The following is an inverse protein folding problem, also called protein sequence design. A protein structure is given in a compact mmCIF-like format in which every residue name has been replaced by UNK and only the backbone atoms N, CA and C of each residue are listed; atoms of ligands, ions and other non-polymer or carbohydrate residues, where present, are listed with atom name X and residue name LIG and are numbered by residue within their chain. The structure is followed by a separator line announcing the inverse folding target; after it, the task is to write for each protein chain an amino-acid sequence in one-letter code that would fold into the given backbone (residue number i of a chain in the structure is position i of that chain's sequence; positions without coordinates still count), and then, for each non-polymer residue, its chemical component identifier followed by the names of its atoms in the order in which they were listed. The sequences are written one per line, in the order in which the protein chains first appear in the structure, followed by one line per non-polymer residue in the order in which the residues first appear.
data_IF_848754005014
#
_entry.id   IF_848754005014
#
_cell.length_a   1.000
_cell.length_b   1.000
_cell.length_c   1.000
_cell.angle_alpha   90.00
_cell.angle_beta   90.00
_cell.angle_gamma   90.00
#
_symmetry.space_group_name_H-M   'P 1'
#
loop_
_entity.id
_entity.type
_entity.pdbx_description
1 polymer ?
#
# COMPACT_ATOMS: atom_id res chain seq x y z
N UNK A 1 -11.99 -34.30 -26.54
CA UNK A 1 -12.07 -33.13 -28.12
C UNK A 1 -11.20 -32.36 -26.80
N UNK A 2 -10.21 -31.74 -27.67
CA UNK A 2 -8.70 -30.62 -27.07
C UNK A 2 -10.34 -29.13 -27.73
N UNK A 3 -10.18 -28.24 -27.12
CA UNK A 3 -10.69 -27.37 -27.16
C UNK A 3 -9.75 -26.24 -28.32
N UNK A 4 -9.56 -26.12 -29.75
CA UNK A 4 -8.92 -25.47 -30.32
C UNK A 4 -8.83 -23.80 -29.25
N UNK A 5 -7.92 -23.74 -28.87
CA UNK A 5 -7.34 -22.28 -28.08
C UNK A 5 -7.78 -21.31 -29.56
N UNK A 6 -8.66 -20.86 -29.16
CA UNK A 6 -8.58 -19.28 -30.08
C UNK A 6 -7.71 -18.76 -30.29
N UNK A 7 -6.51 -18.50 -30.84
CA UNK A 7 -5.39 -17.55 -31.25
C UNK A 7 -5.59 -16.20 -30.74
N UNK A 8 -6.87 -15.71 -31.66
CA UNK A 8 -6.90 -14.42 -30.85
C UNK A 8 -7.40 -13.96 -29.80
N UNK A 9 -8.29 -15.19 -28.62
CA UNK A 9 -8.64 -15.21 -27.27
C UNK A 9 -6.73 -14.90 -26.72
N UNK A 10 -6.08 -15.93 -27.08
CA UNK A 10 -4.76 -16.05 -26.47
C UNK A 10 -3.90 -14.60 -26.68
N UNK A 11 -3.90 -13.62 -27.41
CA UNK A 11 -3.07 -12.44 -27.97
C UNK A 11 -3.68 -11.80 -27.25
N UNK A 12 -5.54 -11.14 -27.40
CA UNK A 12 -5.86 -10.25 -26.96
C UNK A 12 -5.54 -10.56 -25.10
N UNK A 13 -5.53 -11.45 -24.27
CA UNK A 13 -5.53 -12.19 -23.13
C UNK A 13 -3.50 -11.37 -22.55
N UNK A 14 -3.08 -12.12 -23.64
CA UNK A 14 -1.47 -11.64 -23.44
C UNK A 14 -1.21 -10.05 -23.77
N UNK A 15 -2.03 -9.25 -24.52
CA UNK A 15 -1.81 -7.64 -24.77
C UNK A 15 -2.72 -7.29 -23.17
N UNK A 16 -3.55 -7.45 -22.74
CA UNK A 16 -3.88 -7.18 -21.81
C UNK A 16 -3.11 -7.72 -20.38
N UNK A 17 -2.88 -8.58 -20.22
CA UNK A 17 -1.71 -8.83 -19.04
C UNK A 17 -0.14 -8.41 -19.54
N UNK A 18 0.16 -8.03 -20.67
CA UNK A 18 1.08 -7.79 -20.87
C UNK A 18 2.59 -7.24 -19.78
N UNK A 19 1.95 -6.38 -18.92
CA UNK A 19 3.23 -6.31 -17.82
C UNK A 19 3.30 -7.31 -17.25
N UNK A 20 2.10 -8.45 -16.74
CA UNK A 20 2.36 -9.05 -15.93
C UNK A 20 3.27 -10.39 -16.56
N UNK A 21 2.96 -10.67 -17.39
CA UNK A 21 3.80 -12.00 -18.88
C UNK A 21 5.28 -11.15 -18.82
N UNK A 22 5.55 -10.09 -18.91
CA UNK A 22 6.82 -9.58 -18.88
C UNK A 22 7.77 -9.83 -17.41
N UNK A 23 6.95 -9.50 -16.42
CA UNK A 23 7.64 -9.76 -15.10
C UNK A 23 7.82 -11.32 -14.69
N UNK A 24 6.93 -12.28 -15.36
CA UNK A 24 6.77 -13.69 -14.98
C UNK A 24 8.13 -13.93 -15.94
N UNK A 25 8.09 -13.83 -17.36
CA UNK A 25 9.70 -13.66 -18.44
C UNK A 25 10.84 -13.27 -17.27
N UNK A 26 10.82 -12.57 -16.79
CA UNK A 26 12.32 -12.02 -16.26
C UNK A 26 12.45 -12.65 -14.69
N UNK A 27 11.13 -13.25 -14.35
CA UNK A 27 11.43 -14.00 -13.12
C UNK A 27 12.19 -15.60 -13.74
N UNK A 28 11.26 -15.54 -14.78
CA UNK A 28 12.18 -17.13 -15.06
C UNK A 28 13.51 -17.04 -15.26
N UNK A 29 13.97 -15.96 -16.51
CA UNK A 29 15.29 -15.79 -16.62
C UNK A 29 15.91 -15.17 -15.79
N UNK A 30 16.13 -14.64 -14.44
CA UNK A 30 16.54 -14.59 -13.03
C UNK A 30 17.01 -15.89 -12.93
N UNK A 31 15.86 -16.77 -12.75
CA UNK A 31 16.26 -17.61 -12.00
C UNK A 31 16.73 -18.80 -12.43
N UNK A 32 17.34 -18.56 -13.59
CA UNK A 32 18.26 -19.62 -14.28
C UNK A 32 19.61 -18.76 -14.25
N UNK A 33 19.90 -17.33 -13.98
CA UNK A 33 21.20 -17.07 -13.77
C UNK A 33 21.40 -17.00 -12.77
N UNK A 34 20.66 -17.36 -11.50
CA UNK A 34 20.67 -17.22 -10.01
C UNK A 34 20.05 -18.17 -8.96
N UNK A 35 20.70 -19.76 -8.72
CA UNK A 35 20.19 -20.62 -7.96
C UNK A 35 19.50 -20.14 -7.07
N UNK A 36 20.13 -18.61 -6.36
CA UNK A 36 19.13 -18.67 -4.41
C UNK A 36 18.06 -17.74 -5.08
N UNK A 37 17.74 -17.57 -6.41
CA UNK A 37 15.80 -16.76 -6.63
C UNK A 37 15.02 -17.71 -6.12
N UNK A 38 14.99 -18.73 -6.07
CA UNK A 38 13.99 -19.75 -5.78
C UNK A 38 14.18 -20.20 -3.79
N UNK A 39 15.59 -19.48 -3.07
CA UNK A 39 15.81 -19.99 -2.02
C UNK A 39 14.57 -19.73 -0.91
N UNK A 40 14.61 -20.69 -0.13
CA UNK A 40 13.00 -20.37 0.79
C UNK A 40 13.80 -18.78 1.22
N UNK A 41 14.45 -18.34 1.49
CA UNK A 41 14.91 -16.92 2.44
C UNK A 41 14.73 -15.95 1.30
N UNK A 42 14.77 -16.10 0.52
CA UNK A 42 13.89 -15.18 -0.77
C UNK A 42 12.70 -14.90 -0.92
N UNK A 43 11.95 -16.03 -1.07
CA UNK A 43 10.82 -16.33 -1.09
C UNK A 43 9.78 -15.68 0.29
N UNK A 44 10.42 -16.28 1.18
CA UNK A 44 9.57 -14.95 2.94
C UNK A 44 10.34 -13.88 2.84
N UNK A 45 11.40 -13.20 2.37
CA UNK A 45 11.64 -11.68 1.91
C UNK A 45 10.26 -11.32 0.74
N UNK A 46 10.57 -11.85 0.02
CA UNK A 46 9.34 -11.48 -1.33
C UNK A 46 8.02 -11.38 -0.53
N UNK A 47 7.47 -12.57 0.27
CA UNK A 47 6.33 -12.53 1.00
C UNK A 47 6.16 -11.20 2.04
N UNK A 48 7.25 -11.03 3.05
CA UNK A 48 7.33 -10.02 3.73
C UNK A 48 7.36 -8.74 3.36
N UNK A 49 8.04 -8.50 2.60
CA UNK A 49 8.00 -7.04 1.60
C UNK A 49 6.69 -6.96 0.99
N UNK A 50 6.05 -7.59 0.52
CA UNK A 50 4.51 -7.56 -0.04
C UNK A 50 3.70 -7.55 0.59
N UNK A 51 3.93 -8.42 1.84
CA UNK A 51 3.14 -7.80 3.34
C UNK A 51 2.30 -6.14 3.66
N UNK A 52 3.41 -5.95 3.69
CA UNK A 52 3.37 -4.39 4.23
C UNK A 52 3.00 -3.48 2.81
N UNK A 53 3.34 -3.62 1.76
CA UNK A 53 3.01 -2.67 0.84
C UNK A 53 1.89 -3.02 0.10
N UNK A 54 0.95 -4.71 0.29
CA UNK A 54 -0.45 -4.74 0.35
C UNK A 54 -1.46 -4.33 1.58
N UNK A 55 -1.14 -4.00 2.33
CA UNK A 55 -1.40 -3.22 3.60
C UNK A 55 -2.57 -1.50 3.26
N UNK A 56 -1.07 -1.14 2.22
CA UNK A 56 -1.06 0.06 2.24
C UNK A 56 -2.19 0.28 0.78
N UNK A 57 -1.18 -0.58 -0.50
CA UNK A 57 -1.95 -0.60 -1.37
C UNK A 57 -3.84 -1.12 -1.34
N UNK A 58 -3.96 -1.75 -0.39
CA UNK A 58 -5.31 -2.31 -0.39
C UNK A 58 -6.08 -0.95 0.57
N UNK A 59 -5.60 0.00 1.48
CA UNK A 59 -5.84 1.28 1.21
C UNK A 59 -5.98 2.60 0.25
N UNK A 60 -5.06 2.34 -0.48
CA UNK A 60 -5.11 3.37 -1.68
C UNK A 60 -6.34 2.96 -2.87
N UNK A 61 -6.53 1.61 -2.89
CA UNK A 61 -7.25 1.08 -3.50
C UNK A 61 -9.12 1.65 -3.31
N UNK A 62 -9.17 2.02 -2.35
CA UNK A 62 -10.64 2.67 -1.81
C UNK A 62 -10.91 3.90 -2.49
N UNK A 63 -9.96 4.16 -2.10
CA UNK A 63 -9.78 5.98 -3.00
C UNK A 63 -10.03 5.58 -4.34
N UNK A 64 -8.78 4.78 -4.86
CA UNK A 64 -8.47 4.79 -6.87
C UNK A 64 -10.08 4.44 -7.05
N UNK A 65 -11.12 3.43 -6.23
CA UNK A 65 -12.03 3.03 -7.02
C UNK A 65 -13.37 4.21 -6.84
N UNK A 66 -12.91 5.36 -6.11
CA UNK A 66 -13.70 6.10 -6.01
C UNK A 66 -13.34 7.39 -6.50
N UNK A 67 -12.68 7.16 -8.00
CA UNK A 67 -12.04 8.27 -8.50
C UNK A 67 -10.96 9.36 -7.79
N UNK A 68 -10.53 9.07 -6.52
CA UNK A 68 -9.53 9.50 -5.59
C UNK A 68 -8.61 8.96 -5.94
N UNK A 69 -7.34 9.78 -6.05
CA UNK A 69 -6.13 9.74 -6.21
C UNK A 69 -5.75 10.31 -4.65
N UNK A 70 -4.68 9.35 -3.32
CA UNK A 70 -4.62 9.82 -2.32
C UNK A 70 -2.62 10.14 -2.16
N UNK A 71 -2.27 11.05 -2.41
CA UNK A 71 -1.04 11.11 -2.53
C UNK A 71 -0.19 11.28 -1.08
N UNK A 72 -0.86 11.68 -0.01
CA UNK A 72 -0.37 11.41 0.86
C UNK A 72 -0.42 10.05 2.06
N UNK A 73 -0.38 9.09 1.19
CA UNK A 73 -0.42 7.80 1.74
C UNK A 73 1.02 7.55 2.62
N UNK A 74 2.15 7.81 1.62
CA UNK A 74 3.43 7.45 1.85
C UNK A 74 4.09 8.11 3.24
N UNK A 75 3.55 9.58 3.20
CA UNK A 75 3.80 10.19 4.42
C UNK A 75 3.36 10.29 5.34
N UNK A 76 1.95 9.61 5.20
CA UNK A 76 0.95 8.93 6.92
C UNK A 76 1.56 7.82 7.47
N UNK A 77 2.23 7.28 6.18
CA UNK A 77 2.90 5.75 6.65
C UNK A 77 3.98 6.09 7.36
N UNK A 78 4.80 6.99 6.38
CA UNK A 78 5.83 7.33 7.13
C UNK A 78 5.94 8.21 8.99
N UNK A 79 5.12 9.22 9.25
CA UNK A 79 4.31 9.39 10.28
C UNK A 79 4.16 8.55 11.07
N UNK A 80 3.51 7.38 10.68
CA UNK A 80 3.24 6.15 11.76
C UNK A 80 4.13 5.35 12.26
N UNK A 81 5.16 5.56 11.05
CA UNK A 81 6.68 4.91 11.29
C UNK A 81 7.68 5.80 12.48
N UNK A 82 7.74 6.82 12.20
CA UNK A 82 7.97 7.18 13.28
C UNK A 82 7.48 8.06 14.50
N UNK A 83 6.28 8.13 14.47
CA UNK A 83 5.44 8.66 15.82
C UNK A 83 5.61 6.27 16.35
N UNK A 84 5.23 5.61 16.07
CA UNK A 84 5.58 4.56 16.75
C UNK A 84 7.20 4.19 16.96
N UNK A 85 8.08 4.50 16.24
CA UNK A 85 9.24 4.05 16.70
C UNK A 85 9.78 5.22 17.80
N UNK A 86 9.50 6.17 18.08
CA UNK A 86 9.71 7.01 19.49
C UNK A 86 9.32 6.04 20.43
N UNK A 87 7.97 6.11 20.57
CA UNK A 87 6.79 5.65 21.55
C UNK A 87 7.34 3.75 22.23
N UNK A 88 8.09 3.43 20.81
CA UNK A 88 8.58 1.95 21.35
C UNK A 88 10.16 1.84 21.37
N UNK A 89 11.01 3.12 21.73
CA UNK A 89 12.28 2.96 22.24
C UNK A 89 12.16 2.43 23.74
N UNK A 90 13.15 1.47 23.84
CA UNK A 90 13.72 0.87 25.06
C UNK A 90 14.00 2.10 25.94
N UNK A 91 13.53 1.64 26.86
CA UNK A 91 14.14 2.28 28.40
C UNK A 91 15.51 2.50 28.53
N UNK A 92 16.41 1.58 27.95
CA UNK A 92 17.79 1.75 28.15
C UNK A 92 18.57 2.35 27.06
N UNK A 93 17.64 2.93 25.71
CA UNK A 93 18.19 3.76 24.71
C UNK A 93 18.86 4.98 24.98
N UNK A 94 20.27 5.36 25.11
CA UNK A 94 20.92 6.63 25.38
C UNK A 94 20.19 7.86 24.65
N UNK A 95 19.89 7.44 23.82
CA UNK A 95 19.89 8.96 22.81
C UNK A 95 17.72 8.60 22.33
N UNK A 96 17.14 8.48 23.73
CA UNK A 96 15.71 8.17 23.57
C UNK A 96 14.30 9.32 23.48
N UNK A 97 13.75 9.84 22.86
CA UNK A 97 13.09 10.91 22.49
C UNK A 97 12.48 11.16 23.75
N UNK A 98 12.24 10.33 24.43
CA UNK A 98 11.27 10.74 25.61
C UNK A 98 11.79 9.69 26.82
N UNK A 99 12.84 10.20 27.42
CA UNK A 99 13.83 9.50 28.44
C UNK A 99 13.39 9.20 29.80
N UNK A 100 11.74 10.13 30.21
CA UNK A 100 10.48 9.57 31.62
C UNK A 100 9.94 9.04 30.86
N UNK A 101 9.45 8.59 29.49
CA UNK A 101 7.95 7.88 29.05
C UNK A 101 8.50 6.36 29.49
N UNK A 102 7.66 5.80 30.09
CA UNK A 102 7.23 4.37 30.59
C UNK A 102 7.41 3.31 29.40
N UNK A 103 7.90 2.26 29.30
CA UNK A 103 7.45 1.25 28.10
C UNK A 103 5.84 1.37 27.65
N UNK A 104 5.43 1.69 27.04
CA UNK A 104 3.98 1.33 26.08
C UNK A 104 3.29 0.24 26.22
N UNK A 105 2.06 -0.59 26.31
CA UNK A 105 2.17 -1.47 25.73
C UNK A 105 2.47 -1.29 23.98
N UNK A 106 2.46 -2.36 23.35
CA UNK A 106 2.31 -2.08 22.12
C UNK A 106 1.28 -2.09 21.37
N UNK A 107 0.37 -2.73 21.96
CA UNK A 107 -1.24 -2.77 21.10
C UNK A 107 -1.67 -1.20 21.29
N UNK A 108 -1.58 -0.79 22.70
CA UNK A 108 -1.99 0.79 22.80
C UNK A 108 -1.14 2.13 22.00
N UNK A 109 0.12 1.75 21.65
CA UNK A 109 0.76 2.54 20.77
C UNK A 109 0.31 2.44 19.39
N UNK A 110 -0.03 0.81 18.72
CA UNK A 110 -0.78 0.64 17.24
C UNK A 110 -2.09 1.39 17.62
N UNK A 111 -3.05 1.18 18.43
CA UNK A 111 -4.37 2.07 18.33
C UNK A 111 -3.95 3.53 18.42
N UNK A 112 -2.93 4.27 19.08
CA UNK A 112 -2.83 5.90 19.28
C UNK A 112 -2.30 6.17 17.87
N UNK A 113 -1.65 5.54 17.30
CA UNK A 113 -1.33 5.87 16.21
C UNK A 113 -2.37 5.59 14.85
N UNK A 114 -3.15 4.37 15.20
CA UNK A 114 -4.39 4.64 14.19
C UNK A 114 -5.31 5.82 14.28
N UNK A 115 -5.42 6.10 15.21
CA UNK A 115 -6.33 7.37 15.90
C UNK A 115 -5.94 8.07 14.92
N UNK A 116 -4.43 8.72 15.37
CA UNK A 116 -4.09 10.14 14.71
C UNK A 116 -4.20 9.71 13.23
N UNK A 117 -3.66 9.19 12.75
CA UNK A 117 -3.39 8.71 10.81
C UNK A 117 -5.32 8.71 10.73
N UNK A 118 -6.14 7.76 11.44
CA UNK A 118 -7.45 8.03 11.12
C UNK A 118 -8.24 9.76 10.80
N UNK A 119 -7.53 10.32 12.01
CA UNK A 119 -8.32 12.21 12.12
C UNK A 119 -7.35 12.50 10.80
N UNK A 120 -6.12 12.07 10.31
CA UNK A 120 -5.69 12.55 8.96
C UNK A 120 -6.47 12.54 7.68
N UNK A 121 -6.94 11.18 7.65
CA UNK A 121 -7.63 10.31 6.81
C UNK A 121 -9.32 11.16 6.54
N UNK A 122 -9.95 11.57 7.77
CA UNK A 122 -10.74 12.20 8.13
C UNK A 122 -10.92 13.98 7.93
N UNK A 123 -9.91 14.71 7.86
CA UNK A 123 -9.64 15.72 7.24
C UNK A 123 -9.71 15.68 5.94
N UNK A 124 -8.73 15.08 5.18
CA UNK A 124 -8.38 14.84 3.58
C UNK A 124 -10.32 14.41 2.98
N UNK A 125 -10.77 13.41 3.93
CA UNK A 125 -12.05 12.91 3.35
C UNK A 125 -13.07 14.02 3.58
N UNK A 126 -12.92 14.83 4.46
CA UNK A 126 -13.47 16.05 4.58
C UNK A 126 -13.22 17.10 3.76
N UNK A 127 -12.11 17.53 3.62
CA UNK A 127 -11.77 18.46 2.42
C UNK A 127 -12.15 18.10 0.52
N UNK A 128 -12.26 16.59 0.80
CA UNK A 128 -12.61 16.60 -0.51
C UNK A 128 -14.20 16.67 -0.62
N UNK A 129 -15.03 15.77 0.42
CA UNK A 129 -16.19 15.73 0.47
C UNK A 129 -17.42 17.11 0.39
N UNK A 130 -16.87 17.92 1.01
CA UNK A 130 -17.36 19.12 1.78
C UNK A 130 -16.85 20.31 0.91
N UNK A 131 -15.58 20.53 0.91
CA UNK A 131 -15.31 21.63 0.00
C UNK A 131 -15.20 21.66 -1.67
N UNK A 132 -15.16 19.75 -1.78
CA UNK A 132 -15.27 19.61 -3.62
C UNK A 132 -14.24 20.10 -3.78
N UNK A 133 -12.70 20.06 -2.74
CA UNK A 133 -11.44 20.14 -3.79
C UNK A 133 -10.81 18.66 -4.58
N UNK A 134 -10.51 18.79 -5.66
CA UNK A 134 -10.11 17.55 -6.31
C UNK A 134 -9.21 16.68 -5.50
N UNK A 135 -9.11 15.51 -5.44
CA UNK A 135 -8.55 14.64 -4.18
C UNK A 135 -7.32 14.77 -4.53
N UNK A 136 -6.71 14.61 -6.08
CA UNK A 136 -5.26 14.99 -6.41
C UNK A 136 -4.53 16.39 -5.39
N UNK A 137 -5.18 17.31 -5.45
CA UNK A 137 -4.61 18.73 -4.69
C UNK A 137 -4.81 18.56 -3.10
N UNK A 138 -6.03 18.07 -2.58
CA UNK A 138 -6.11 18.25 -0.91
C UNK A 138 -5.61 16.94 -0.61
N UNK A 139 -5.05 15.38 -1.17
CA UNK A 139 -3.98 14.69 -0.66
C UNK A 139 -2.39 15.17 -1.08
N UNK A 140 -2.12 15.87 -1.89
CA UNK A 140 -0.53 16.45 -1.75
C UNK A 140 -0.54 17.59 -1.14
N UNK A 141 -1.51 18.46 -0.48
CA UNK A 141 -1.33 19.44 0.41
C UNK A 141 -1.38 18.55 1.86
N UNK A 142 -2.04 17.40 1.96
CA UNK A 142 -1.91 17.08 3.02
C UNK A 142 -0.38 15.83 2.82
N UNK A 143 0.15 15.95 2.30
CA UNK A 143 1.08 15.25 1.96
C UNK A 143 2.50 16.09 2.50
N UNK A 144 2.25 17.00 2.01
CA UNK A 144 3.18 18.17 2.72
C UNK A 144 2.75 18.76 4.16
N UNK A 145 1.88 18.62 4.73
CA UNK A 145 1.72 18.74 5.84
C UNK A 145 2.08 18.04 6.74
N UNK A 146 1.72 16.48 6.32
CA UNK A 146 2.46 15.64 6.90
C UNK A 146 3.51 15.19 7.16
N UNK A 147 4.33 16.00 6.44
CA UNK A 147 6.00 15.58 6.18
C UNK A 147 6.54 17.00 7.12
N UNK A 148 5.82 18.01 7.46
CA UNK A 148 6.28 19.39 8.02
C UNK A 148 6.23 18.79 9.19
N UNK A 149 4.96 18.51 10.04
CA UNK A 149 4.73 17.79 11.22
C UNK A 149 5.78 16.90 11.32
N UNK A 150 6.31 15.80 10.36
CA UNK A 150 7.16 14.91 10.55
C UNK A 150 8.21 15.50 10.99
N UNK A 151 8.70 16.44 10.23
CA UNK A 151 10.12 16.58 10.44
C UNK A 151 10.37 17.80 11.55
N UNK A 152 9.13 18.38 12.08
CA UNK A 152 9.18 19.69 13.39
C UNK A 152 8.90 18.07 14.42
N UNK A 153 8.31 16.97 14.54
CA UNK A 153 8.45 16.17 15.59
C UNK A 153 9.43 15.39 16.00
N UNK A 154 10.09 15.34 14.78
CA UNK A 154 11.14 14.37 15.08
C UNK A 154 12.38 14.83 15.23
N UNK A 155 12.43 16.63 14.48
CA UNK A 155 13.91 17.58 14.48
C UNK A 155 14.56 17.31 13.39
N UNK A 156 13.71 16.03 12.31
CA UNK A 156 14.61 15.31 11.30
C UNK A 156 15.91 14.06 11.31
N UNK A 157 15.66 14.21 13.02
CA UNK A 157 16.83 13.05 13.73
C UNK A 157 16.23 11.49 13.35
N UNK A 158 17.30 10.61 12.85
CA UNK A 158 16.75 9.37 12.39
C UNK A 158 16.37 8.56 13.98
N UNK A 159 15.36 7.68 13.83
CA UNK A 159 14.76 6.90 15.12
C UNK A 159 15.59 5.39 15.02
N UNK A 160 16.15 5.28 16.18
CA UNK A 160 16.77 3.94 16.50
C UNK A 160 16.53 3.15 17.89
N UNK A 161 16.69 2.36 18.55
CA UNK A 161 17.03 1.85 19.60
C UNK A 161 15.64 1.23 19.93
N UNK A 162 14.91 0.74 19.32
CA UNK A 162 13.55 0.02 19.35
C UNK A 162 13.75 -1.47 20.44
N UNK A 163 12.58 -2.00 20.74
CA UNK A 163 11.81 -2.33 21.89
C UNK A 163 12.12 -3.95 20.89
N UNK A 164 12.40 -5.27 21.74
CA UNK A 164 12.76 -6.31 20.94
C UNK A 164 11.22 -6.78 20.66
N UNK A 165 10.21 -6.98 21.44
CA UNK A 165 8.75 -7.41 21.48
C UNK A 165 8.14 -6.38 19.66
N UNK A 166 8.79 -4.98 19.72
CA UNK A 166 8.29 -4.73 18.54
C UNK A 166 8.62 -5.10 17.57
N UNK A 167 9.90 -4.52 17.28
CA UNK A 167 10.70 -5.42 16.12
C UNK A 167 10.47 -7.09 16.02
N UNK A 168 9.87 -7.68 16.95
CA UNK A 168 10.10 -8.96 16.89
C UNK A 168 8.08 -9.32 16.37
N UNK A 169 7.51 -8.81 16.24
CA UNK A 169 6.67 -8.67 15.74
C UNK A 169 6.70 -9.01 14.39
N UNK A 170 7.17 -8.16 13.83
CA UNK A 170 7.53 -8.01 12.13
C UNK A 170 8.76 -8.94 11.78
N UNK A 171 9.81 -9.06 12.41
CA UNK A 171 10.75 -10.21 11.96
C UNK A 171 10.41 -11.82 12.42
N UNK A 172 9.44 -11.92 13.30
CA UNK A 172 9.15 -13.09 13.77
C UNK A 172 8.21 -13.76 12.64
N UNK A 173 8.22 -15.30 12.87
CA UNK A 173 7.84 -16.70 12.33
C UNK A 173 6.23 -17.23 13.16
N UNK A 174 5.34 -17.74 12.30
CA UNK A 174 4.40 -18.24 12.73
C UNK A 174 4.91 -20.04 12.40
N UNK A 175 4.84 -20.63 13.35
CA UNK A 175 4.61 -22.34 12.96
C UNK A 175 6.01 -22.78 12.13
N UNK A 176 6.39 -23.21 11.14
CA UNK A 176 7.53 -23.97 10.91
C UNK A 176 8.07 -22.77 10.22
N UNK A 177 8.38 -21.90 10.82
CA UNK A 177 9.22 -20.62 10.01
C UNK A 177 9.11 -20.44 8.77
N UNK A 178 7.79 -20.95 7.83
CA UNK A 178 7.77 -20.68 6.60
C UNK A 178 6.53 -19.21 5.85
N UNK A 179 5.90 -19.08 7.31
CA UNK A 179 5.32 -17.61 7.49
C UNK A 179 5.77 -16.79 7.96
N UNK A 180 6.25 -15.77 8.02
CA UNK A 180 6.61 -14.28 8.00
C UNK A 180 4.91 -14.33 8.91
N UNK A 181 5.26 -13.26 10.44
CA UNK A 181 4.21 -12.71 11.08
C UNK A 181 3.41 -11.30 10.13
N UNK A 182 4.37 -10.75 9.04
CA UNK A 182 4.30 -9.42 8.22
C UNK A 182 2.66 -10.31 7.71
N UNK A 183 3.33 -11.41 6.75
CA UNK A 183 2.50 -12.07 5.93
C UNK A 183 1.06 -13.19 6.54
N UNK A 184 0.97 -13.48 7.73
CA UNK A 184 -0.20 -13.42 8.16
C UNK A 184 -1.05 -12.59 8.88
N UNK A 185 -0.40 -11.34 9.50
CA UNK A 185 -1.27 -10.08 9.37
C UNK A 185 -2.10 -9.77 8.18
N UNK A 186 -0.96 -9.49 6.93
CA UNK A 186 -1.77 -8.77 5.53
C UNK A 186 -2.87 -9.82 5.36
N UNK A 187 -2.38 -11.27 5.52
CA UNK A 187 -3.66 -12.02 5.15
C UNK A 187 -4.85 -11.86 6.02
N UNK A 188 -4.58 -11.09 7.36
CA UNK A 188 -5.78 -11.04 7.90
C UNK A 188 -6.54 -9.93 7.50
N UNK A 189 -5.45 -8.84 7.23
CA UNK A 189 -5.94 -7.56 6.33
C UNK A 189 -6.86 -7.52 4.97
N UNK A 190 -6.11 -8.93 4.37
CA UNK A 190 -7.08 -9.03 3.08
C UNK A 190 -8.08 -9.53 2.91
N UNK A 191 -7.96 -10.32 4.07
CA UNK A 191 -9.97 -10.88 3.96
C UNK A 191 -10.48 -10.20 4.82
N UNK A 192 -10.31 -9.04 5.72
CA UNK A 192 -11.24 -7.45 6.30
C UNK A 192 -11.49 -6.86 5.23
N UNK A 193 -10.53 -6.64 4.41
CA UNK A 193 -10.61 -5.85 3.15
C UNK A 193 -11.23 -6.23 2.25
N UNK A 194 -11.36 -7.70 1.65
CA UNK A 194 -12.22 -8.51 0.81
C UNK A 194 -13.84 -8.28 1.42
N UNK A 195 -13.91 -8.59 2.34
CA UNK A 195 -14.98 -9.11 2.92
C UNK A 195 -15.87 -7.43 2.96
N UNK A 196 -15.25 -6.09 3.36
CA UNK A 196 -15.62 -5.01 3.64
C UNK A 196 -16.11 -4.73 2.54
N UNK A 197 -15.60 -5.18 1.28
CA UNK A 197 -15.69 -4.60 -0.27
C UNK A 197 -16.74 -5.31 -0.84
N UNK A 198 -16.77 -6.66 -0.81
CA UNK A 198 -17.94 -7.76 -1.46
C UNK A 198 -19.21 -7.73 -0.59
N UNK A 199 -18.67 -7.43 0.70
CA UNK A 199 -20.13 -8.05 1.29
C UNK A 199 -20.92 -7.12 2.66
N UNK A 200 -20.60 -5.82 2.64
CA UNK A 200 -20.71 -5.00 3.28
C UNK A 200 -21.56 -3.57 2.55
N UNK A 201 -22.34 -2.57 3.16
CA UNK A 201 -23.21 -1.46 2.35
C UNK A 201 -21.55 -0.49 2.07
N UNK A 202 -20.61 -0.43 2.86
CA UNK A 202 -19.32 -0.01 2.78
C UNK A 202 -19.14 -0.03 1.16
N UNK A 203 -18.61 -1.09 0.68
CA UNK A 203 -18.10 -1.72 -0.60
C UNK A 203 -19.11 -1.26 -1.55
N UNK A 204 -20.47 -1.58 -1.06
CA UNK A 204 -21.65 -1.56 -2.60
C UNK A 204 -21.47 0.26 -2.44
N UNK A 205 -21.53 1.34 -2.02
CA UNK A 205 -21.52 2.84 -1.88
C UNK A 205 -20.33 3.39 -2.40
N UNK A 206 -19.47 2.71 -2.03
CA UNK A 206 -17.73 3.02 -3.01
C UNK A 206 -17.91 2.53 -4.20
N UNK A 207 -18.27 1.49 -4.51
CA UNK A 207 -18.55 1.18 -6.16
C UNK A 207 -19.62 1.75 -7.28
N UNK A 208 -20.59 2.15 -5.95
CA UNK A 208 -21.48 2.93 -6.96
C UNK A 208 -20.82 4.40 -7.09
N UNK A 209 -20.65 5.13 -5.98
CA UNK A 209 -19.57 6.43 -6.34
C UNK A 209 -18.83 6.79 -7.29
N UNK A 210 -18.04 5.63 -7.56
CA UNK A 210 -16.91 5.18 -8.19
C UNK A 210 -17.45 4.92 -9.73
N UNK A 211 -18.59 4.34 -10.13
CA UNK A 211 -19.13 3.98 -11.30
C UNK A 211 -19.90 5.71 -11.64
N UNK A 212 -20.79 6.09 -10.64
CA UNK A 212 -21.50 7.34 -11.15
C UNK A 212 -22.08 8.34 -10.06
N UNK A 213 -21.18 9.16 -8.95
CA UNK A 213 -21.64 9.66 -7.66
C UNK A 213 -23.14 10.60 -8.02
N UNK A 214 -23.52 10.90 -9.49
CA UNK A 214 -24.84 11.99 -8.95
C UNK A 214 -26.00 10.47 -9.29
N UNK A 215 -25.75 8.87 -9.91
CA UNK A 215 -26.48 8.45 -9.76
C UNK A 215 -26.55 8.12 -8.56
N UNK A 216 -25.63 7.76 -7.77
CA UNK A 216 -25.35 7.23 -6.27
C UNK A 216 -25.70 8.03 -5.16
N UNK A 217 -25.75 9.51 -5.53
CA UNK A 217 -26.67 10.22 -4.72
C UNK A 217 -28.23 10.16 -5.29
N UNK A 218 -28.34 9.84 -6.38
CA UNK A 218 -30.43 9.64 -6.18
C UNK A 218 -30.27 8.33 -5.74
N UNK A 219 -29.83 7.66 -5.35
CA UNK A 219 -30.66 6.32 -5.33
C UNK A 219 -30.02 6.31 -3.53
N UNK A 220 -29.97 7.81 -3.19
CA UNK A 220 -30.06 7.72 -1.28
C UNK A 220 -28.86 7.39 -0.88
N UNK A 221 -27.46 7.15 -1.53
CA UNK A 221 -26.29 7.15 -1.05
C UNK A 221 -25.95 8.36 -0.37
N UNK A 222 -25.32 8.52 0.81
CA UNK A 222 -24.51 9.78 1.38
C UNK A 222 -23.16 9.74 1.16
N UNK A 223 -23.07 10.56 -0.01
CA UNK A 223 -21.73 10.18 -1.04
C UNK A 223 -20.69 11.16 0.04
N UNK A 224 -20.65 12.40 1.00
CA UNK A 224 -19.86 12.62 1.50
C UNK A 224 -19.46 11.61 2.66
N UNK A 225 -20.79 11.31 3.37
CA UNK A 225 -20.10 10.10 4.73
C UNK A 225 -19.28 9.33 4.17
N UNK A 226 -19.52 8.69 3.20
CA UNK A 226 -18.96 7.64 2.53
C UNK A 226 -17.45 7.80 2.24
N UNK A 227 -17.02 8.86 1.10
CA UNK A 227 -16.15 9.59 0.99
C UNK A 227 -14.79 9.43 2.06
N UNK A 228 -15.56 10.45 3.48
CA UNK A 228 -14.87 10.28 4.89
C UNK A 228 -14.12 8.94 5.20
N UNK A 229 -15.49 8.07 5.07
CA UNK A 229 -15.03 7.17 5.70
C UNK A 229 -13.94 6.37 4.39
N UNK A 230 -13.96 6.41 3.74
CA UNK A 230 -13.17 5.77 2.12
C UNK A 230 -11.53 6.31 3.02
N UNK A 231 -11.49 7.63 2.76
CA UNK A 231 -9.95 8.24 3.28
C UNK A 231 -9.50 7.95 4.82
N UNK A 232 -10.22 7.67 6.00
CA UNK A 232 -10.04 7.25 7.08
C UNK A 232 -10.01 5.83 7.10
N UNK A 233 -10.22 4.65 6.52
CA UNK A 233 -9.77 3.31 6.64
C UNK A 233 -8.53 3.34 5.78
N UNK A 234 -8.45 4.40 4.42
CA UNK A 234 -7.49 3.98 3.79
C UNK A 234 -6.03 4.36 4.85
N UNK A 235 -6.31 5.73 5.81
CA UNK A 235 -5.40 6.02 6.85
C UNK A 235 -4.94 5.01 8.06
N UNK A 236 -6.41 4.56 8.08
CA UNK A 236 -5.73 3.42 8.94
C UNK A 236 -4.62 2.28 8.50
N UNK A 237 -4.69 1.87 7.04
CA UNK A 237 -4.12 1.00 6.63
C UNK A 237 -2.59 1.38 6.41
N UNK A 238 -3.24 2.92 5.76
CA UNK A 238 -1.09 3.27 6.14
C UNK A 238 -0.26 3.11 7.79
N UNK A 239 -1.09 3.94 8.57
CA UNK A 239 -1.17 3.83 10.11
C UNK A 239 -0.21 2.29 10.29
N UNK A 240 -1.00 1.26 9.79
CA UNK A 240 -0.73 -0.16 10.14
C UNK A 240 0.45 -0.16 9.47
N UNK A 241 0.42 -0.22 8.16
CA UNK A 241 2.12 -0.36 7.30
C UNK A 241 3.07 0.62 7.46
N UNK A 242 2.70 1.54 8.42
CA UNK A 242 3.68 2.08 8.53
C UNK A 242 3.99 1.77 10.09
N UNK A 243 3.32 1.24 11.23
CA UNK A 243 3.89 0.64 12.49
C UNK A 243 4.65 -0.85 11.97
N UNK A 244 4.19 -1.63 11.12
CA UNK A 244 4.91 -2.49 10.77
C UNK A 244 6.23 -2.54 9.95
N UNK A 245 6.49 -1.35 8.83
CA UNK A 245 7.80 -1.18 8.27
C UNK A 245 8.48 -0.73 9.80
N UNK A 246 8.32 0.70 10.47
CA UNK A 246 9.15 0.57 11.51
C UNK A 246 9.33 -0.61 12.06
N UNK A 247 8.62 -1.57 12.57
CA UNK A 247 9.27 -3.05 12.99
C UNK A 247 10.15 -3.57 12.29
N UNK A 248 9.78 -3.84 11.00
CA UNK A 248 10.47 -4.73 10.24
C UNK A 248 12.02 -3.92 10.14
N UNK A 249 12.35 -2.15 10.16
CA UNK A 249 13.39 -1.93 9.64
C UNK A 249 14.44 -1.99 10.84
N UNK A 250 13.61 -2.12 11.61
CA UNK A 250 14.30 -1.36 13.02
C UNK A 250 14.46 -0.25 13.63
N UNK A 251 13.69 0.84 12.85
CA UNK A 251 13.71 2.04 13.00
C UNK A 251 12.97 2.88 11.80
N UNK A 252 13.31 4.10 12.43
CA UNK A 252 12.39 5.28 11.43
C UNK A 252 12.84 6.44 11.27
N UNK A 253 12.78 7.04 10.00
CA UNK A 253 13.38 8.48 9.64
C UNK A 253 12.37 9.20 8.63
N UNK A 254 12.11 10.55 8.75
CA UNK A 254 11.38 11.48 8.05
C UNK A 254 11.56 11.25 6.30
N UNK A 255 12.23 10.13 5.96
CA UNK A 255 12.31 9.86 4.29
C UNK A 255 11.69 8.26 4.71
N UNK A 256 11.04 7.75 5.40
CA UNK A 256 10.38 6.42 5.76
C UNK A 256 9.07 6.73 4.96
N UNK A 257 8.84 5.76 4.23
CA UNK A 257 7.30 5.54 3.31
C UNK A 257 7.46 6.61 1.70
N UNK A 258 8.34 7.34 1.67
CA UNK A 258 8.56 7.92 0.78
C UNK A 258 8.64 7.05 -0.37
N UNK A 259 8.16 7.43 -1.29
CA UNK A 259 7.51 6.97 -3.31
C UNK A 259 6.57 5.82 -2.38
N UNK A 260 6.08 4.97 -1.35
CA UNK A 260 5.43 4.52 -1.62
C UNK A 260 3.70 4.29 -1.85
N UNK A 261 3.27 5.59 -1.84
CA UNK A 261 2.07 6.39 -2.76
C UNK A 261 2.22 5.63 -4.00
N UNK A 262 2.87 5.96 -4.72
CA UNK A 262 3.21 6.06 -6.38
C UNK A 262 3.03 4.23 -6.36
N UNK A 263 3.81 3.65 -5.79
CA UNK A 263 4.05 2.59 -5.85
C UNK A 263 2.54 1.86 -5.48
N UNK A 264 2.04 1.58 -4.53
CA UNK A 264 0.64 1.52 -4.00
C UNK A 264 -0.36 1.53 -5.70
N UNK A 265 -0.27 2.86 -5.83
CA UNK A 265 -1.30 3.25 -6.87
C UNK A 265 -1.00 2.45 -8.27
N UNK A 266 -0.08 2.38 -8.17
CA UNK A 266 0.61 1.83 -9.07
C UNK A 266 0.46 0.26 -9.69
N UNK A 267 0.51 -0.34 -7.90
CA UNK A 267 0.12 -1.62 -7.98
C UNK A 267 -1.21 -2.17 -8.54
N UNK A 268 -2.19 -0.61 -7.55
CA UNK A 268 -3.59 -0.88 -7.85
C UNK A 268 -4.16 -1.24 -9.03
N UNK A 269 -3.43 -0.36 -9.83
CA UNK A 269 -3.76 -0.47 -11.60
C UNK A 269 -3.71 -1.33 -12.20
N UNK A 270 -1.98 -2.27 -12.04
CA UNK A 270 -1.80 -3.46 -12.41
C UNK A 270 -2.61 -4.39 -12.03
N UNK A 271 -2.93 -4.21 -11.07
CA UNK A 271 -3.94 -5.55 -10.32
C UNK A 271 -5.10 -5.29 -10.58
N UNK A 272 -5.53 -4.21 -11.85
CA UNK A 272 -6.82 -3.84 -12.12
C UNK A 272 -8.12 -3.42 -11.88
N UNK A 273 -7.53 -2.31 -11.09
CA UNK A 273 -7.95 -1.64 -10.32
C UNK A 273 -8.13 -0.01 -11.07
N UNK A 274 -9.11 0.17 -11.36
CA UNK A 274 -9.16 1.65 -12.35
C UNK A 274 -8.74 2.95 -12.03
N UNK A 275 -7.90 3.52 -12.35
CA UNK A 275 -7.93 4.95 -11.62
C UNK A 275 -9.55 6.04 -12.21
N UNK A 276 -10.37 5.61 -13.26
CA UNK A 276 -11.31 5.74 -13.35
C UNK A 276 -12.56 5.88 -12.82
N UNK A 277 -12.15 4.50 -11.58
CA UNK A 277 -13.26 4.34 -10.59
C UNK A 277 -14.10 3.04 -11.05
N UNK A 278 -14.46 2.51 -10.36
CA UNK A 278 -16.12 2.07 -9.94
C UNK A 278 -15.71 0.13 -10.27
N UNK A 279 -14.08 -0.01 -10.75
CA UNK A 279 -13.40 -1.23 -10.70
C UNK A 279 -12.39 -1.47 -9.89
N UNK A 280 -12.39 -2.65 -9.17
CA UNK A 280 -11.01 -2.68 -8.54
C UNK A 280 -11.50 -4.20 -7.75
N UNK A 281 -10.14 -5.05 -7.09
CA UNK A 281 -10.94 -5.97 -6.23
C UNK A 281 -9.53 -6.41 -5.32
N UNK A 282 -9.29 -6.60 -3.66
CA UNK A 282 -8.60 -7.09 -3.32
C UNK A 282 -7.87 -8.07 -3.67
N UNK A 283 -8.10 -9.11 -4.50
CA UNK A 283 -7.04 -9.82 -4.88
C UNK A 283 -6.33 -9.27 -5.93
N UNK A 284 -6.81 -8.76 -6.90
CA UNK A 284 -5.91 -7.96 -7.69
C UNK A 284 -5.08 -7.15 -6.81
N UNK A 285 -5.27 -6.41 -6.50
CA UNK A 285 -4.44 -5.51 -5.56
C UNK A 285 -2.97 -6.48 -5.25
N UNK A 286 -3.47 -7.92 -4.44
CA UNK A 286 -2.15 -8.69 -3.96
C UNK A 286 -1.96 -9.11 -5.35
N UNK A 287 -2.04 -9.46 -6.44
CA UNK A 287 -1.39 -9.44 -7.80
C UNK A 287 -0.75 -8.60 -8.21
N UNK A 288 -0.91 -7.02 -8.15
CA UNK A 288 -0.33 -5.96 -8.74
C UNK A 288 0.83 -5.79 -7.80
N UNK A 289 0.79 -5.72 -6.34
CA UNK A 289 1.82 -5.68 -5.35
C UNK A 289 2.71 -6.97 -5.74
N UNK A 290 2.53 -7.74 -5.91
CA UNK A 290 3.39 -9.34 -5.98
C UNK A 290 3.89 -9.05 -7.20
N UNK A 291 3.61 -8.45 -8.35
CA UNK A 291 4.10 -8.22 -9.18
C UNK A 291 5.53 -6.81 -9.72
N UNK A 292 5.07 -5.87 -8.45
CA UNK A 292 6.11 -4.92 -8.09
C UNK A 292 6.98 -5.61 -7.63
N UNK A 293 7.03 -6.29 -7.05
CA UNK A 293 8.25 -6.85 -5.71
C UNK A 293 8.84 -8.26 -6.23
N UNK A 294 8.34 -8.64 -7.41
CA UNK A 294 8.68 -9.54 -7.98
C UNK A 294 9.63 -9.03 -9.19
N UNK A 295 9.39 -8.25 -9.84
CA UNK A 295 10.30 -7.00 -10.42
C UNK A 295 11.52 -6.25 -10.06
N UNK A 296 11.36 -5.59 -8.67
CA UNK A 296 12.41 -5.45 -7.71
C UNK A 296 13.40 -6.08 -7.49
N UNK A 297 12.97 -7.72 -6.90
CA UNK A 297 13.65 -8.73 -6.73
C UNK A 297 14.90 -9.54 -7.79
N UNK A 298 13.98 -9.37 -9.26
CA UNK A 298 14.80 -9.23 -10.50
C UNK A 298 15.79 -8.65 -10.62
N UNK A 299 15.45 -7.99 -10.40
CA UNK A 299 16.33 -6.33 -10.74
C UNK A 299 17.62 -6.41 -9.82
N UNK A 300 17.53 -6.78 -8.59
CA UNK A 300 18.20 -6.78 -6.98
C UNK A 300 19.02 -8.30 -7.72
N UNK A 301 18.57 -9.25 -8.22
CA UNK A 301 19.23 -10.61 -8.44
C UNK A 301 20.53 -10.39 -9.64
N UNK A 302 19.99 -9.78 -10.70
CA UNK A 302 20.80 -9.05 -12.04
C UNK A 302 21.73 -7.76 -11.60
N UNK A 303 21.95 -7.58 -10.33
CA UNK A 303 22.83 -7.08 -9.66
C UNK A 303 22.28 -5.42 -10.01
N UNK A 304 21.34 -5.03 -10.63
CA UNK A 304 21.34 -3.38 -11.72
C UNK A 304 21.29 -2.99 -10.10
N UNK A 305 22.00 -1.44 -9.84
CA UNK A 305 22.09 -0.60 -8.90
C UNK A 305 20.71 -0.14 -8.79
N UNK A 306 20.15 0.23 -7.50
CA UNK A 306 19.08 0.39 -7.12
C UNK A 306 18.51 2.01 -7.67
N UNK A 307 19.29 2.76 -7.98
CA UNK A 307 18.57 3.57 -8.82
C UNK A 307 17.98 3.49 -10.22
N UNK A 308 18.97 1.90 -10.66
CA UNK A 308 17.86 1.68 -12.40
C UNK A 308 16.51 1.56 -11.49
N UNK A 309 16.14 1.06 -10.85
CA UNK A 309 15.00 0.26 -9.76
C UNK A 309 13.98 1.35 -10.18
N UNK A 310 14.22 2.61 -9.52
CA UNK A 310 13.24 3.60 -10.07
C UNK A 310 13.23 4.20 -11.11
N UNK A 311 13.72 4.13 -12.21
CA UNK A 311 13.58 4.42 -13.50
C UNK A 311 12.57 3.32 -14.07
N UNK A 312 12.98 2.46 -14.07
CA UNK A 312 12.00 0.86 -14.07
C UNK A 312 10.47 1.09 -13.33
N UNK A 313 10.70 1.39 -12.17
CA UNK A 313 9.25 1.71 -11.59
C UNK A 313 8.51 2.63 -12.11
N UNK A 314 9.25 3.33 -12.59
CA UNK A 314 8.93 5.05 -13.08
C UNK A 314 8.27 4.48 -14.33
N UNK A 315 8.92 3.76 -15.34
CA UNK A 315 8.91 3.27 -16.54
C UNK A 315 6.94 2.41 -16.60
N UNK A 316 7.16 1.38 -15.74
CA UNK A 316 5.55 0.35 -15.41
C UNK A 316 4.64 1.48 -14.88
N UNK A 317 4.53 2.27 -14.39
CA UNK A 317 3.69 3.35 -13.66
C UNK A 317 2.96 4.30 -15.10
N UNK A 318 3.96 4.60 -15.84
CA UNK A 318 3.64 5.35 -16.75
C UNK A 318 2.56 4.22 -17.94
N UNK A 319 3.03 3.30 -17.89
CA UNK A 319 2.75 2.31 -19.02
C UNK A 319 1.32 1.10 -18.27
N UNK A 320 1.06 1.34 -17.16
CA UNK A 320 0.13 0.70 -16.80
C UNK A 320 -0.95 1.48 -16.59
N UNK A 321 -0.69 2.96 -16.08
CA UNK A 321 -1.12 4.03 -16.05
C UNK A 321 -2.35 4.06 -18.04
N UNK A 322 -1.28 4.13 -18.41
CA UNK A 322 -1.54 4.10 -20.43
C UNK A 322 -2.27 3.39 -21.03
N UNK A 323 -2.41 2.33 -20.06
CA UNK A 323 -2.98 0.96 -20.39
C UNK A 323 -4.20 1.08 -20.20
N UNK A 324 -4.44 1.42 -18.45
CA UNK A 324 -6.02 1.63 -17.94
C UNK A 324 -7.01 2.68 -18.94
N UNK A 325 -6.47 4.13 -19.11
CA UNK A 325 -7.02 5.07 -19.55
C UNK A 325 -7.31 4.25 -21.33
N UNK A 326 -6.21 3.55 -22.02
CA UNK A 326 -7.15 3.05 -23.07
C UNK A 326 -8.05 1.85 -23.12
N UNK A 327 -7.95 0.99 -22.02
CA UNK A 327 -9.11 0.55 -21.94
C UNK A 327 -10.41 0.84 -21.50
N UNK A 328 -10.61 1.85 -20.62
CA UNK A 328 -11.64 3.13 -20.49
C UNK A 328 -12.13 3.38 -22.01
N UNK A 329 -11.37 3.84 -22.42
CA UNK A 329 -11.71 4.49 -23.91
C UNK A 329 -12.45 3.75 -24.67
N UNK A 330 -11.73 2.40 -24.74
CA UNK A 330 -12.03 1.76 -26.03
C UNK A 330 -14.03 0.97 -25.28
N UNK A 331 -14.14 1.41 -24.19
CA UNK A 331 -15.36 0.32 -23.58
C UNK A 331 -16.59 1.84 -23.95
N UNK A 332 -15.60 3.68 -24.02
CA UNK A 332 -17.00 4.23 -24.73
C UNK A 332 -17.33 4.38 -26.27
#
# INVERSE_FOLDING_TARGET
MAKKVNAKAVTKWLSDNAIIVMIVLAAIFTSTQNKNFYSINNIRNLLSNTAVRFIIACGVSGCLITKGTDLSAGRVMGLAACLSGILMQKASYSDKFYPNLPELPLILVLVMVMLLCGLIGAVNGSVIAFLKVPPFIATLGMQTLVYGACLIYTGAIPIGGLRNDYTGLATGYVGTRMLSNLTVIAIGVGLIMWFLYNKTRYGKYMYAIGGNESAATVAGVNVPATLIRIYILASLMYALGGFLVGAKAGGASTATGLGYELEAIAACTIGGVSANGGVGTVPGVLVGVLVFEVLKICLQFMGVDPAYTYIAQGLVIIVAVALDLRKYLAKK
#
